data_IF_017296128389
#
_entry.id   IF_017296128389
#
_cell.length_a   1.000
_cell.length_b   1.000
_cell.length_c   1.000
_cell.angle_alpha   90.00
_cell.angle_beta   90.00
_cell.angle_gamma   90.00
#
_symmetry.space_group_name_H-M   'P 1'
#
loop_
_entity.id
_entity.type
_entity.pdbx_description
1 polymer ?
#
# COMPACT_ATOMS: atom_id res chain seq x y z
N UNK A 1 12.79 8.84 21.09
CA UNK A 1 11.56 9.14 19.43
C UNK A 1 13.08 8.13 18.83
N UNK A 2 12.94 6.93 17.81
CA UNK A 2 13.17 6.03 17.07
C UNK A 2 12.01 6.22 16.09
N UNK A 3 12.25 6.64 15.22
CA UNK A 3 11.90 6.32 13.76
C UNK A 3 12.46 5.07 12.88
N UNK A 4 11.90 3.87 13.09
CA UNK A 4 12.40 2.47 12.78
C UNK A 4 11.49 2.22 11.27
N UNK A 5 12.00 2.56 10.07
CA UNK A 5 11.36 2.07 9.20
C UNK A 5 11.51 0.12 8.79
N UNK A 6 10.29 -0.40 9.21
CA UNK A 6 10.93 -1.78 8.47
C UNK A 6 9.92 -1.79 7.25
N UNK A 7 10.40 -2.15 6.20
CA UNK A 7 9.87 -2.99 4.74
C UNK A 7 10.01 -4.62 5.40
N UNK A 8 8.48 -4.91 5.29
CA UNK A 8 8.79 -6.16 6.10
C UNK A 8 8.70 -7.27 4.19
N UNK A 9 9.86 -8.09 3.66
CA UNK A 9 9.63 -8.78 2.92
C UNK A 9 8.62 -10.15 3.44
N UNK A 10 7.37 -10.39 2.27
CA UNK A 10 6.83 -11.87 2.45
C UNK A 10 5.76 -11.65 3.74
N UNK A 11 4.88 -10.60 3.36
CA UNK A 11 3.76 -10.53 4.21
C UNK A 11 2.89 -11.77 4.52
N UNK A 12 3.24 -12.66 2.93
CA UNK A 12 2.22 -14.05 3.32
C UNK A 12 2.66 -15.20 3.44
N UNK A 13 3.72 -15.44 4.03
CA UNK A 13 4.52 -16.10 4.68
C UNK A 13 4.15 -17.44 5.37
N UNK A 14 2.62 -17.09 5.81
CA UNK A 14 1.44 -18.19 6.37
C UNK A 14 0.68 -19.20 5.57
N UNK A 15 0.59 -18.50 4.27
CA UNK A 15 -0.50 -19.26 2.85
C UNK A 15 1.14 -20.28 2.49
N UNK A 16 0.87 -21.41 2.44
CA UNK A 16 1.51 -22.36 1.94
C UNK A 16 1.48 -22.50 0.70
N UNK A 17 1.75 -21.69 -0.29
CA UNK A 17 2.91 -21.99 -1.14
C UNK A 17 3.30 -20.33 -1.96
N UNK A 18 4.16 -20.69 -2.50
CA UNK A 18 4.98 -18.90 -3.16
C UNK A 18 6.02 -19.11 -2.80
N UNK A 19 7.54 -18.94 -3.72
CA UNK A 19 8.47 -18.33 -3.83
C UNK A 19 8.36 -17.34 -4.27
N UNK A 20 9.18 -16.32 -3.14
CA UNK A 20 8.94 -14.79 -3.57
C UNK A 20 10.26 -14.46 -4.16
N UNK A 21 10.42 -14.17 -5.59
CA UNK A 21 11.52 -13.28 -6.16
C UNK A 21 11.32 -12.14 -5.68
N UNK A 22 12.18 -11.35 -4.36
CA UNK A 22 12.16 -9.92 -4.42
C UNK A 22 12.83 -9.06 -5.28
N UNK A 23 12.43 -8.03 -6.40
CA UNK A 23 12.69 -6.79 -6.77
C UNK A 23 11.90 -5.04 -6.50
N UNK A 24 11.87 -4.69 -5.21
CA UNK A 24 11.14 -3.40 -5.21
C UNK A 24 11.71 -2.46 -5.72
N UNK A 25 11.67 -1.80 -6.71
CA UNK A 25 11.86 -0.43 -7.28
C UNK A 25 11.00 0.56 -7.29
N UNK A 26 10.95 1.26 -6.32
CA UNK A 26 10.25 2.38 -6.00
C UNK A 26 10.77 3.19 -7.23
N UNK A 27 9.75 3.16 -8.09
CA UNK A 27 9.79 4.31 -9.34
C UNK A 27 8.56 4.82 -8.75
N UNK A 28 9.44 5.84 -8.23
CA UNK A 28 8.60 7.36 -7.76
C UNK A 28 7.90 8.16 -9.43
N UNK A 29 6.79 8.18 -9.38
CA UNK A 29 5.61 8.43 -10.95
C UNK A 29 6.43 10.31 -10.35
N UNK A 30 7.14 10.52 -11.30
CA UNK A 30 7.59 11.98 -11.84
C UNK A 30 6.64 12.20 -12.92
N UNK A 31 5.74 11.45 -13.06
CA UNK A 31 5.05 11.86 -14.31
C UNK A 31 3.59 11.73 -14.12
N UNK A 32 2.84 12.80 -13.43
CA UNK A 32 1.77 13.21 -12.80
C UNK A 32 0.64 13.73 -14.70
N UNK A 33 0.23 12.33 -14.87
CA UNK A 33 -1.26 13.28 -16.13
C UNK A 33 -1.74 13.98 -15.82
N UNK A 34 -1.06 15.39 -16.74
CA UNK A 34 -1.21 17.07 -16.46
C UNK A 34 -2.88 16.42 -16.82
N UNK A 35 -3.73 16.64 -15.54
CA UNK A 35 -5.01 16.39 -15.48
C UNK A 35 -5.81 17.48 -16.01
N UNK A 36 -6.89 18.03 -17.02
CA UNK A 36 -7.34 19.52 -16.75
C UNK A 36 -7.33 20.50 -15.11
N UNK A 37 -7.01 21.39 -15.31
CA UNK A 37 -6.55 22.31 -14.05
C UNK A 37 -8.03 23.10 -13.36
N UNK A 38 -9.25 22.08 -13.60
CA UNK A 38 -10.34 23.04 -13.32
C UNK A 38 -11.47 22.52 -12.42
N UNK A 39 -10.98 21.21 -11.85
CA UNK A 39 -11.66 20.60 -10.36
C UNK A 39 -10.27 21.37 -9.23
N UNK A 40 -10.88 21.89 -8.10
CA UNK A 40 -10.31 22.01 -6.90
C UNK A 40 -9.59 20.85 -6.36
N UNK A 41 -7.87 21.17 -7.27
CA UNK A 41 -7.20 19.51 -6.87
C UNK A 41 -6.89 19.69 -5.48
N UNK A 42 -7.43 18.99 -4.95
CA UNK A 42 -7.42 18.90 -3.13
C UNK A 42 -6.40 18.56 -2.80
N UNK A 43 -4.93 19.24 -2.55
CA UNK A 43 -3.63 19.02 -2.54
C UNK A 43 -3.97 18.17 -0.75
N UNK A 44 -3.60 16.88 -1.36
CA UNK A 44 -3.32 16.12 0.44
C UNK A 44 -2.79 17.09 1.39
N UNK A 45 -3.72 16.97 2.88
CA UNK A 45 -3.75 17.76 3.97
C UNK A 45 -3.36 16.91 4.65
N UNK A 46 -2.28 17.26 5.86
CA UNK A 46 -1.74 16.30 6.70
C UNK A 46 -3.53 15.95 7.50
N UNK A 47 -3.36 14.61 8.27
CA UNK A 47 -4.62 14.21 9.28
C UNK A 47 -4.20 14.48 10.29
N UNK A 48 -5.46 14.89 11.49
CA UNK A 48 -5.07 14.92 12.52
C UNK A 48 -4.07 14.09 13.31
N UNK A 49 -3.51 15.36 14.95
CA UNK A 49 -2.36 14.59 14.98
C UNK A 49 -2.42 12.84 15.91
N UNK A 50 -1.66 11.99 15.81
CA UNK A 50 -2.31 10.85 15.89
C UNK A 50 -2.77 9.82 15.10
N UNK A 51 -3.22 10.27 14.08
CA UNK A 51 -4.00 9.28 12.83
C UNK A 51 -3.58 9.37 11.51
N UNK A 52 -3.13 7.78 11.21
CA UNK A 52 -2.41 7.10 10.51
C UNK A 52 -3.03 7.60 9.09
N UNK A 53 -2.55 7.93 8.06
CA UNK A 53 -2.78 7.59 6.72
C UNK A 53 -2.45 6.58 6.00
N UNK A 54 -3.20 5.36 5.37
CA UNK A 54 -3.00 4.22 4.48
C UNK A 54 -3.73 4.71 3.25
N UNK A 55 -2.50 4.47 2.46
CA UNK A 55 -2.85 4.13 0.77
C UNK A 55 -2.33 3.04 0.46
N UNK A 56 -3.51 2.58 -0.12
CA UNK A 56 -3.29 1.06 -0.72
C UNK A 56 -3.57 1.16 -2.32
N UNK A 57 -3.30 0.09 -2.95
CA UNK A 57 -3.56 0.09 -4.69
C UNK A 57 -3.18 -1.29 -4.91
N UNK A 58 -3.83 -1.26 -5.78
CA UNK A 58 -3.86 -2.93 -6.63
C UNK A 58 -3.51 -2.77 -8.36
N UNK A 59 -2.42 -3.65 -9.19
CA UNK A 59 -2.69 -3.88 -10.21
C UNK A 59 -3.67 -5.55 -10.41
N UNK A 60 -3.69 -5.50 -11.94
CA UNK A 60 -4.01 -6.67 -12.34
C UNK A 60 -3.14 -7.40 -13.48
N UNK A 61 -3.10 -8.53 -13.89
CA UNK A 61 -2.83 -9.42 -14.99
C UNK A 61 -3.72 -10.92 -15.22
N UNK A 62 -3.82 -11.24 -16.22
CA UNK A 62 -4.61 -11.62 -16.29
C UNK A 62 -4.86 -13.18 -15.60
N UNK A 63 -3.96 -13.76 -14.87
CA UNK A 63 -3.98 -14.56 -14.15
C UNK A 63 -3.27 -14.00 -12.44
N UNK A 64 -2.65 -13.11 -12.26
CA UNK A 64 -2.34 -12.61 -11.13
C UNK A 64 -2.60 -11.04 -10.79
N UNK A 65 -2.72 -10.78 -9.50
CA UNK A 65 -3.38 -9.04 -9.16
C UNK A 65 -1.89 -8.84 -8.10
N UNK A 66 -1.16 -8.14 -8.35
CA UNK A 66 -0.23 -7.48 -7.62
C UNK A 66 -1.01 -6.49 -6.67
N UNK A 67 -0.87 -6.15 -5.31
CA UNK A 67 -1.11 -5.07 -4.15
C UNK A 67 0.13 -4.22 -3.56
N UNK A 68 -0.34 -3.27 -3.36
CA UNK A 68 1.20 -2.61 -2.88
C UNK A 68 0.16 -1.16 -1.46
N UNK A 69 1.02 -1.28 -0.43
CA UNK A 69 0.63 -0.62 0.96
C UNK A 69 1.44 0.52 1.23
N UNK A 70 1.24 1.77 1.99
CA UNK A 70 2.24 2.70 2.55
C UNK A 70 1.24 3.61 3.45
N UNK A 71 2.16 2.86 5.12
CA UNK A 71 1.90 3.99 6.04
C UNK A 71 2.13 4.63 6.65
N UNK A 72 1.34 5.70 6.60
CA UNK A 72 2.09 6.98 7.03
C UNK A 72 1.64 8.09 8.16
N UNK A 73 2.50 8.56 9.05
CA UNK A 73 1.58 9.07 10.51
C UNK A 73 1.55 10.66 10.09
N UNK A 74 0.62 11.25 11.01
CA UNK A 74 0.17 12.39 10.75
C UNK A 74 1.22 14.07 9.90
N UNK A 75 2.53 13.51 10.19
CA UNK A 75 3.54 14.30 9.42
C UNK A 75 3.69 13.69 8.35
N UNK A 76 3.29 12.73 7.45
CA UNK A 76 3.66 12.21 6.48
C UNK A 76 4.65 11.35 6.11
N UNK A 77 5.54 11.21 7.78
CA UNK A 77 6.76 9.94 7.59
C UNK A 77 6.20 8.68 6.89
N UNK A 78 6.76 7.70 7.17
CA UNK A 78 6.70 6.10 6.43
C UNK A 78 6.97 5.21 7.72
N UNK A 79 5.63 5.19 8.29
CA UNK A 79 5.72 3.95 9.51
C UNK A 79 5.90 2.96 9.13
N UNK A 80 5.60 2.17 7.82
CA UNK A 80 6.00 1.54 7.55
C UNK A 80 5.25 1.20 6.05
N UNK A 81 4.95 -0.30 5.29
CA UNK A 81 4.73 -0.42 3.84
C UNK A 81 4.78 -1.98 3.63
N UNK A 82 4.53 -2.67 2.74
CA UNK A 82 4.16 -3.77 2.24
C UNK A 82 3.32 -4.26 0.38
N UNK A 83 3.75 -5.32 0.18
CA UNK A 83 2.55 -5.63 -0.98
C UNK A 83 3.32 -6.94 -1.20
N UNK A 84 2.26 -7.55 -2.09
CA UNK A 84 2.26 -8.88 -2.40
C UNK A 84 1.89 -9.22 -3.90
N UNK A 85 1.79 -10.51 -4.61
CA UNK A 85 1.10 -11.15 -5.22
C UNK A 85 0.23 -12.19 -4.70
N UNK A 86 -1.48 -11.96 -5.74
CA UNK A 86 -2.35 -12.98 -5.39
C UNK A 86 -2.05 -13.83 -7.24
N UNK A 87 -1.81 -14.92 -7.12
CA UNK A 87 -1.80 -15.86 -8.54
C UNK A 87 -3.14 -16.71 -8.90
N UNK A 88 -4.29 -15.74 -8.66
CA UNK A 88 -5.72 -15.88 -8.67
C UNK A 88 -6.04 -14.59 -9.51
N UNK A 89 -7.06 -15.25 -11.19
CA UNK A 89 -8.25 -14.57 -11.50
C UNK A 89 -9.01 -13.94 -10.79
N UNK A 90 -9.17 -12.25 -10.75
CA UNK A 90 -9.68 -11.59 -9.82
C UNK A 90 -10.25 -10.27 -10.62
N UNK A 91 -11.77 -10.27 -10.17
CA UNK A 91 -12.61 -8.97 -11.10
C UNK A 91 -11.55 -7.64 -11.00
N UNK A 92 -11.46 -6.93 -11.55
CA UNK A 92 -11.04 -5.46 -11.73
C UNK A 92 -11.51 -4.95 -10.18
N UNK A 93 -13.12 -4.93 -9.80
CA UNK A 93 -13.48 -4.23 -8.53
C UNK A 93 -12.67 -4.93 -6.95
N UNK A 94 -12.80 -6.18 -7.21
CA UNK A 94 -12.48 -7.41 -6.07
C UNK A 94 -11.00 -6.91 -5.63
N UNK A 95 -10.02 -6.17 -6.32
CA UNK A 95 -8.69 -6.23 -6.53
C UNK A 95 -8.27 -5.29 -5.55
N UNK A 96 -8.80 -4.26 -5.63
CA UNK A 96 -9.06 -2.97 -5.04
C UNK A 96 -9.35 -3.46 -3.23
N UNK A 97 -10.25 -4.30 -3.41
CA UNK A 97 -10.91 -4.54 -1.98
C UNK A 97 -10.22 -5.24 -1.21
N UNK A 98 -9.55 -6.52 -1.63
CA UNK A 98 -8.53 -7.16 -1.53
C UNK A 98 -6.71 -6.46 -0.95
N UNK A 99 -6.56 -5.47 -1.76
CA UNK A 99 -5.81 -4.34 -1.23
C UNK A 99 -5.99 -3.04 -0.25
N UNK A 100 -7.15 -3.10 -0.11
CA UNK A 100 -7.95 -2.08 1.40
C UNK A 100 -7.81 -3.40 2.08
N UNK A 101 -8.33 -4.86 2.15
CA UNK A 101 -7.96 -5.65 3.71
C UNK A 101 -7.07 -6.06 3.85
N UNK A 102 -5.84 -6.23 3.18
CA UNK A 102 -4.58 -6.25 3.22
C UNK A 102 -4.01 -5.55 3.73
N UNK A 103 -4.27 -3.80 3.78
CA UNK A 103 -3.71 -2.80 4.20
C UNK A 103 -4.37 -2.56 5.45
N UNK A 104 -5.77 -2.93 5.72
CA UNK A 104 -5.64 -2.88 7.51
C UNK A 104 -5.35 -3.73 8.20
N UNK A 105 -4.89 -5.64 7.46
CA UNK A 105 -3.64 -6.34 8.75
C UNK A 105 -2.64 -6.23 8.67
N UNK A 106 -2.11 -5.04 7.70
CA UNK A 106 -0.87 -4.95 7.81
C UNK A 106 -0.53 -3.73 8.88
N UNK A 107 -1.46 -2.63 9.12
CA UNK A 107 -1.73 -1.85 9.97
C UNK A 107 -1.79 -2.12 11.18
N UNK A 108 -2.93 -3.73 11.77
CA UNK A 108 -2.92 -4.19 13.27
C UNK A 108 -1.32 -4.87 13.57
N UNK A 109 -0.81 -5.33 12.09
CA UNK A 109 0.59 -6.19 12.35
C UNK A 109 1.45 -4.41 13.01
N UNK A 110 1.70 -4.05 12.82
CA UNK A 110 2.13 -3.23 12.90
C UNK A 110 2.03 -2.20 14.32
N UNK A 111 1.27 -2.50 14.89
CA UNK A 111 0.41 -2.09 16.53
C UNK A 111 0.22 -0.42 15.83
N UNK A 112 -0.22 0.03 15.15
CA UNK A 112 -0.51 1.32 14.60
C UNK A 112 -2.30 1.57 14.86
N UNK A 113 -2.31 1.26 15.93
CA UNK A 113 -3.84 1.35 16.47
C UNK A 113 -3.52 3.32 16.97
N UNK A 114 -5.09 3.35 16.39
CA UNK A 114 -6.19 4.51 16.26
C UNK A 114 -6.18 5.16 18.22
#
# INVERSE_FOLDING_TARGET
>A
NVKIVSIRNSFDQGCPSYEVVAETLIHALKYYPILHENEAIKKWEKPPKGIVKINFDASINLNRMGYGVIIQDDDGFVLGGGGGFIDKRVLVHEVECIAFERSIKLTCQLNCYW
#
